data_IF_708893004978
#
_entry.id   IF_708893004978
#
_cell.length_a   1.000
_cell.length_b   1.000
_cell.length_c   1.000
_cell.angle_alpha   90.00
_cell.angle_beta   90.00
_cell.angle_gamma   90.00
#
_symmetry.space_group_name_H-M   'P 1'
#
loop_
_entity.id
_entity.type
_entity.pdbx_description
1 polymer ?
#
# COMPACT_ATOMS: atom_id res chain seq x y z
N UNK A 1 3.80 2.23 -6.69
CA UNK A 1 2.40 2.39 -6.10
C UNK A 1 1.98 3.61 -5.44
N UNK A 2 1.82 4.93 -6.59
CA UNK A 2 1.86 6.21 -6.60
C UNK A 2 0.92 6.51 -4.98
N UNK A 3 -0.04 5.93 -4.83
CA UNK A 3 -1.29 6.10 -3.87
C UNK A 3 -0.47 6.52 -2.75
N UNK A 4 0.23 5.19 -2.52
CA UNK A 4 0.80 4.58 -1.34
C UNK A 4 1.82 5.86 -0.73
N UNK A 5 2.67 6.09 -1.74
CA UNK A 5 3.75 6.79 -1.72
C UNK A 5 3.07 8.90 -1.05
N UNK A 6 2.10 9.15 -1.69
CA UNK A 6 1.83 10.03 -1.62
C UNK A 6 0.41 10.05 0.00
N UNK A 7 0.44 9.74 0.13
CA UNK A 7 -0.14 9.25 1.16
C UNK A 7 0.33 8.71 2.80
N UNK A 8 1.98 8.61 2.32
CA UNK A 8 2.48 8.09 3.39
C UNK A 8 3.72 9.29 3.52
N UNK A 9 3.70 10.21 2.47
CA UNK A 9 4.88 11.59 2.95
C UNK A 9 3.83 12.53 3.51
N UNK A 10 3.15 13.09 2.81
CA UNK A 10 2.44 13.52 3.28
C UNK A 10 0.77 13.69 3.74
N UNK A 11 0.43 11.79 4.73
CA UNK A 11 -0.83 12.08 5.19
C UNK A 11 -1.87 12.44 4.59
N UNK A 12 -2.84 12.41 5.52
CA UNK A 12 -4.64 12.70 4.11
C UNK A 12 -4.58 13.15 4.06
N UNK A 13 -4.75 14.98 4.81
CA UNK A 13 -4.78 15.94 4.69
C UNK A 13 -3.44 16.71 3.55
N UNK A 14 -2.59 16.36 3.50
CA UNK A 14 -1.75 17.04 2.92
C UNK A 14 -1.80 16.02 1.11
N UNK A 15 -2.05 14.53 1.04
CA UNK A 15 -2.02 14.14 0.16
C UNK A 15 -2.87 14.84 -1.15
N UNK A 16 -2.24 14.87 -2.01
CA UNK A 16 -3.24 15.33 -3.45
C UNK A 16 -3.34 14.27 -4.37
N UNK A 17 -4.74 14.10 -4.18
CA UNK A 17 -5.20 12.74 -5.43
C UNK A 17 -4.58 13.27 -6.94
N UNK A 18 -4.51 14.36 -7.47
CA UNK A 18 -4.17 15.24 -8.46
C UNK A 18 -2.10 14.75 -8.84
N UNK A 19 -1.60 14.52 -7.75
CA UNK A 19 -0.19 13.48 -7.93
C UNK A 19 -0.22 12.42 -7.75
N UNK A 20 -1.55 12.10 -7.28
CA UNK A 20 -1.45 10.07 -7.75
C UNK A 20 -1.74 10.00 -8.92
N UNK A 21 -2.61 10.37 -9.56
CA UNK A 21 -2.73 10.69 -10.96
C UNK A 21 -1.99 10.72 -12.27
N UNK A 22 -1.22 12.06 -11.88
CA UNK A 22 -0.07 12.00 -12.24
C UNK A 22 0.93 10.55 -12.50
N UNK A 23 1.29 10.42 -10.98
CA UNK A 23 2.11 9.37 -11.17
C UNK A 23 1.53 8.05 -11.61
N UNK A 24 0.32 7.81 -11.41
CA UNK A 24 -0.39 6.71 -12.02
C UNK A 24 -0.28 6.89 -13.72
N UNK A 25 -0.67 7.78 -14.16
CA UNK A 25 -0.82 8.23 -15.83
C UNK A 25 -2.35 7.66 -16.30
N UNK A 26 -3.22 7.93 -15.29
CA UNK A 26 -4.36 8.19 -15.07
C UNK A 26 -4.79 9.03 -15.35
N UNK A 27 -6.51 9.36 -15.57
CA UNK A 27 -7.40 11.02 -15.23
C UNK A 27 -7.80 10.91 -13.55
N UNK A 28 -8.01 11.66 -13.11
CA UNK A 28 -8.99 12.00 -11.66
C UNK A 28 -10.06 10.97 -11.55
N UNK A 29 -11.22 11.56 -13.29
CA UNK A 29 -12.90 10.30 -12.79
C UNK A 29 -12.50 9.21 -13.04
N UNK A 30 -11.15 8.78 -13.62
CA UNK A 30 -11.12 7.18 -13.37
C UNK A 30 -10.44 6.69 -11.74
N UNK A 31 -10.36 7.53 -11.03
CA UNK A 31 -9.51 7.55 -9.84
C UNK A 31 -10.76 7.36 -8.95
N UNK A 32 -11.68 8.42 -9.16
CA UNK A 32 -12.96 8.57 -7.89
C UNK A 32 -14.00 7.73 -9.08
N UNK A 33 -14.00 7.08 -10.32
CA UNK A 33 -15.10 6.34 -10.62
C UNK A 33 -14.62 4.77 -9.40
N UNK A 34 -13.30 4.56 -9.80
CA UNK A 34 -12.75 3.40 -8.97
C UNK A 34 -13.05 3.41 -7.37
N UNK A 35 -12.68 4.43 -6.85
CA UNK A 35 -12.34 5.20 -5.31
C UNK A 35 -14.13 5.19 -4.48
N UNK A 36 -14.54 6.78 -5.54
CA UNK A 36 -15.72 7.17 -5.11
C UNK A 36 -15.15 8.59 -4.46
N UNK A 37 -14.42 8.66 -3.72
CA UNK A 37 -13.88 9.90 -3.12
C UNK A 37 -12.45 9.94 -2.25
N UNK A 38 -11.70 10.97 -1.48
CA UNK A 38 -10.86 10.68 -1.27
C UNK A 38 -10.46 10.11 -0.10
N UNK A 39 -11.28 9.84 0.46
CA UNK A 39 -11.47 8.97 1.76
C UNK A 39 -11.41 7.58 1.62
N UNK A 40 -12.06 6.96 0.74
CA UNK A 40 -12.33 5.52 0.42
C UNK A 40 -10.56 5.30 -0.06
N UNK A 41 -10.43 6.22 -1.21
CA UNK A 41 -9.40 5.62 -1.67
C UNK A 41 -7.91 6.03 -0.83
N UNK A 42 -8.25 6.54 0.25
CA UNK A 42 -7.30 6.61 1.67
C UNK A 42 -7.79 5.26 2.74
N UNK A 43 -8.88 5.05 2.83
CA UNK A 43 -9.35 3.16 3.28
C UNK A 43 -8.54 2.36 2.74
N UNK A 44 -8.42 2.19 1.46
CA UNK A 44 -8.04 0.98 0.44
C UNK A 44 -6.78 1.22 0.64
N UNK A 45 -5.72 2.37 0.59
CA UNK A 45 -4.28 1.99 0.90
C UNK A 45 -4.03 1.96 2.08
N UNK A 46 -4.74 2.35 3.38
CA UNK A 46 -4.24 1.52 4.49
C UNK A 46 -4.93 0.10 4.52
N UNK A 47 -5.90 -0.57 3.93
CA UNK A 47 -6.70 -1.85 4.04
C UNK A 47 -5.26 -2.59 3.15
N UNK A 48 -4.77 -2.07 2.36
CA UNK A 48 -3.64 -2.88 1.06
C UNK A 48 -2.50 -2.97 1.74
N UNK A 49 -2.56 -1.76 2.73
CA UNK A 49 -0.94 -1.67 3.17
C UNK A 49 -0.79 -2.72 4.12
N UNK A 50 -2.08 -2.70 5.18
CA UNK A 50 -2.44 -3.77 6.08
C UNK A 50 -2.07 -5.66 6.04
N UNK A 51 -2.78 -5.63 4.40
CA UNK A 51 -2.35 -7.27 3.96
C UNK A 51 -1.20 -7.50 3.65
N UNK A 52 -0.29 -6.25 3.16
CA UNK A 52 0.98 -6.84 3.04
C UNK A 52 2.02 -6.64 3.96
N UNK A 53 1.57 -6.15 5.34
CA UNK A 53 2.29 -6.30 6.17
C UNK A 53 1.48 -7.24 6.92
N UNK A 54 0.59 -7.80 7.15
CA UNK A 54 0.26 -9.66 7.23
C UNK A 54 0.83 -10.54 6.56
N UNK A 55 1.18 -10.46 5.07
CA UNK A 55 1.57 -11.51 4.25
C UNK A 55 3.12 -11.65 4.69
N UNK A 56 3.45 -10.28 4.89
CA UNK A 56 5.14 -10.50 4.99
C UNK A 56 5.06 -10.94 6.50
N UNK A 57 4.66 -10.90 7.44
CA UNK A 57 4.36 -11.62 8.68
C UNK A 57 4.91 -13.07 8.69
N UNK A 58 3.83 -13.95 7.66
CA UNK A 58 4.13 -14.79 7.53
C UNK A 58 4.94 -15.73 6.77
N UNK A 59 5.67 -14.59 5.99
CA UNK A 59 6.84 -15.24 5.12
C UNK A 59 8.51 -15.02 6.08
N UNK A 60 8.22 -14.25 7.06
CA UNK A 60 9.55 -13.86 7.63
C UNK A 60 9.44 -15.12 8.93
N UNK A 61 7.87 -15.38 9.18
CA UNK A 61 7.99 -16.68 10.36
C UNK A 61 8.61 -18.18 9.85
N UNK A 62 8.17 -18.17 8.46
CA UNK A 62 8.73 -19.26 7.46
C UNK A 62 10.11 -19.44 7.30
N UNK A 63 10.66 -18.50 6.77
CA UNK A 63 12.01 -17.87 6.13
C UNK A 63 13.04 -17.99 7.63
N UNK A 64 12.15 -17.72 8.49
CA UNK A 64 13.23 -17.76 9.76
C UNK A 64 13.38 -19.35 10.35
N UNK A 65 12.30 -19.93 10.55
CA UNK A 65 12.03 -21.62 10.48
C UNK A 65 13.53 -22.11 9.59
N UNK A 66 12.97 -21.76 8.43
CA UNK A 66 13.75 -22.74 7.27
C UNK A 66 15.17 -22.62 7.44
N UNK A 67 15.64 -21.26 8.18
CA UNK A 67 16.98 -20.86 8.44
C UNK A 67 17.39 -21.28 9.31
N UNK A 68 16.69 -21.67 10.67
CA UNK A 68 17.07 -22.18 11.42
C UNK A 68 17.65 -23.92 11.47
N UNK A 69 16.35 -24.15 10.63
CA UNK A 69 16.45 -25.94 10.23
C UNK A 69 17.84 -26.54 9.10
N UNK A 70 18.34 -25.12 8.55
CA UNK A 70 20.00 -25.36 7.43
C UNK A 70 20.79 -25.43 8.27
N UNK A 71 20.73 -24.66 9.61
CA UNK A 71 21.95 -24.12 10.52
C UNK A 71 22.56 -25.92 11.31
N UNK A 72 21.59 -26.62 11.21
CA UNK A 72 21.70 -27.84 11.85
C UNK A 72 22.96 -29.03 11.15
N UNK A 73 23.44 -28.36 10.31
CA UNK A 73 24.54 -29.54 9.59
C UNK A 73 25.72 -29.05 9.98
#
# INVERSE_FOLDING_TARGET
>A
MPRLIEFAEYGYEGARVDNIVKAAGCSKQTVYHHFGNKENLFIEVLEYTGTIFAKKRESLTFQGFRRLLRSRK
#
